data_IF_284808636196
#
_entry.id   IF_284808636196
#
_cell.length_a   1.000
_cell.length_b   1.000
_cell.length_c   1.000
_cell.angle_alpha   90.00
_cell.angle_beta   90.00
_cell.angle_gamma   90.00
#
_symmetry.space_group_name_H-M   'P 1'
#
loop_
_entity.id
_entity.type
_entity.pdbx_description
1 polymer ?
#
# COMPACT_ATOMS: atom_id res chain seq x y z
N UNK A 1 48.56 -3.45 7.21
CA UNK A 1 48.16 -3.90 8.36
C UNK A 1 47.41 -5.05 7.45
N UNK A 2 48.07 -6.46 6.99
CA UNK A 2 47.17 -7.61 6.62
C UNK A 2 46.58 -8.01 7.27
N UNK A 3 44.89 -7.90 7.25
CA UNK A 3 44.27 -8.68 7.63
C UNK A 3 43.88 -10.78 7.53
N UNK A 4 44.67 -11.37 8.31
CA UNK A 4 44.81 -12.63 8.24
C UNK A 4 43.37 -12.86 8.59
N UNK A 5 42.56 -13.84 7.49
CA UNK A 5 41.58 -14.71 7.99
C UNK A 5 41.86 -15.41 8.64
N UNK A 6 40.73 -15.60 10.08
CA UNK A 6 40.81 -17.03 10.49
C UNK A 6 40.22 -17.93 9.46
N UNK A 7 41.25 -18.72 9.23
CA UNK A 7 40.79 -20.46 9.53
C UNK A 7 40.74 -20.80 7.80
N UNK A 8 41.59 -20.39 6.61
CA UNK A 8 41.85 -20.61 5.40
C UNK A 8 40.64 -20.42 4.11
N UNK A 9 39.39 -19.28 4.77
CA UNK A 9 38.62 -18.97 3.83
C UNK A 9 39.18 -17.85 3.27
N UNK A 10 39.32 -17.30 1.50
CA UNK A 10 39.71 -16.48 1.45
C UNK A 10 38.92 -14.86 1.40
N UNK A 11 39.57 -13.97 1.50
CA UNK A 11 39.04 -12.48 2.02
C UNK A 11 37.46 -12.35 1.27
N UNK A 12 37.65 -12.45 -0.18
CA UNK A 12 36.39 -12.37 -0.99
C UNK A 12 35.18 -12.99 -0.82
N UNK A 13 35.13 -14.46 0.37
CA UNK A 13 34.02 -15.40 1.09
C UNK A 13 34.06 -14.75 2.19
N UNK A 14 34.51 -14.19 2.66
CA UNK A 14 34.19 -13.28 4.01
C UNK A 14 33.52 -12.58 3.71
N UNK A 15 33.41 -11.70 3.40
CA UNK A 15 32.76 -10.55 2.57
C UNK A 15 31.29 -10.56 2.14
N UNK A 16 31.52 -11.98 1.08
CA UNK A 16 30.30 -12.00 0.55
C UNK A 16 29.26 -12.94 1.89
N UNK A 17 30.19 -13.74 2.73
CA UNK A 17 28.87 -14.18 4.05
C UNK A 17 28.67 -13.14 4.58
N UNK A 18 29.22 -11.60 5.35
CA UNK A 18 28.45 -10.99 5.85
C UNK A 18 27.77 -10.19 5.22
N UNK A 19 27.95 -9.97 4.02
CA UNK A 19 26.64 -9.52 3.20
C UNK A 19 25.23 -10.43 3.29
N UNK A 20 25.62 -11.59 3.09
CA UNK A 20 24.55 -12.27 2.98
C UNK A 20 23.76 -12.33 4.83
N UNK A 21 24.79 -12.25 5.53
CA UNK A 21 24.20 -12.07 6.95
C UNK A 21 23.40 -11.17 6.78
N UNK A 22 24.57 -10.02 6.89
CA UNK A 22 23.09 -8.65 6.74
C UNK A 22 22.11 -8.50 6.08
N UNK A 23 21.80 -8.79 4.74
CA UNK A 23 20.61 -9.41 4.04
C UNK A 23 19.70 -10.15 5.00
N UNK A 24 20.03 -11.52 5.19
CA UNK A 24 19.28 -12.74 5.78
C UNK A 24 18.45 -11.71 7.47
N UNK A 25 19.70 -10.68 7.77
CA UNK A 25 19.24 -10.69 9.61
C UNK A 25 18.36 -9.02 9.48
N UNK A 26 19.00 -8.93 8.34
CA UNK A 26 17.63 -7.43 8.28
C UNK A 26 16.36 -7.31 7.85
N UNK A 27 16.54 -7.99 7.07
CA UNK A 27 14.84 -8.50 6.72
C UNK A 27 14.55 -7.51 5.55
N UNK A 28 13.19 -8.13 5.65
CA UNK A 28 12.44 -6.83 4.36
C UNK A 28 12.13 -5.44 4.92
N UNK A 29 12.19 -4.17 5.01
CA UNK A 29 11.55 -3.09 5.56
C UNK A 29 10.43 -3.07 5.15
N UNK A 30 9.65 -3.31 5.78
CA UNK A 30 8.32 -3.32 5.21
C UNK A 30 7.22 -2.20 6.15
N UNK A 31 6.07 -1.01 6.11
CA UNK A 31 5.52 -0.58 6.99
C UNK A 31 4.78 -1.27 8.40
N UNK A 32 4.94 -2.00 9.27
CA UNK A 32 4.54 -2.23 9.95
C UNK A 32 3.24 -1.55 10.91
N UNK A 33 2.13 -1.20 10.00
CA UNK A 33 1.01 -0.96 10.50
C UNK A 33 -0.37 -1.22 10.56
N UNK A 34 -0.15 -2.88 10.06
CA UNK A 34 -0.93 -3.59 10.28
C UNK A 34 -2.06 -4.06 9.25
N UNK A 35 -1.88 -3.10 7.63
CA UNK A 35 -2.50 -3.31 6.61
C UNK A 35 -1.41 -3.76 5.52
N UNK A 36 -2.07 -3.29 3.93
CA UNK A 36 -1.11 -4.07 3.12
C UNK A 36 -0.57 -4.96 3.15
N UNK A 37 -0.63 -6.36 3.76
CA UNK A 37 -0.24 -7.96 3.99
C UNK A 37 0.14 -8.23 2.21
N UNK A 38 -1.45 -7.64 1.45
CA UNK A 38 -1.59 -8.41 0.05
C UNK A 38 -1.95 -7.20 -0.43
N UNK A 39 -1.88 -6.76 -2.26
CA UNK A 39 -2.34 -5.46 -2.42
C UNK A 39 -3.35 -5.19 -2.34
N UNK A 40 -3.81 -4.04 -1.98
CA UNK A 40 -5.45 -4.02 -1.76
C UNK A 40 -5.92 -3.98 -2.89
N UNK A 41 -7.05 -4.72 -3.05
CA UNK A 41 -8.43 -4.83 -4.38
C UNK A 41 -9.64 -3.51 -4.24
N UNK A 42 -9.93 -3.40 -5.09
CA UNK A 42 -10.58 -2.09 -4.88
C UNK A 42 -11.25 -1.14 -5.75
N UNK A 43 -12.34 -0.47 -5.98
CA UNK A 43 -12.47 0.43 -7.27
C UNK A 43 -12.06 2.19 -6.95
N UNK A 44 -11.67 2.73 -7.77
CA UNK A 44 -11.54 3.88 -7.64
C UNK A 44 -12.26 5.16 -8.49
N UNK A 45 -12.89 6.21 -8.77
CA UNK A 45 -13.85 6.94 -9.04
C UNK A 45 -13.19 7.78 -10.50
N UNK A 46 -11.45 8.34 -10.48
CA UNK A 46 -10.99 9.27 -11.18
C UNK A 46 -11.07 8.62 -12.73
N UNK A 47 -10.74 7.06 -12.82
CA UNK A 47 -10.51 6.73 -14.19
C UNK A 47 -11.71 7.07 -15.01
N UNK A 48 -12.94 6.99 -14.24
CA UNK A 48 -14.55 7.22 -15.09
C UNK A 48 -14.90 8.31 -14.81
N UNK A 49 -15.30 8.80 -13.78
CA UNK A 49 -15.63 10.00 -13.94
C UNK A 49 -15.32 11.16 -13.15
N UNK A 50 -13.84 11.57 -13.19
CA UNK A 50 -13.00 12.87 -12.59
C UNK A 50 -13.45 13.17 -11.14
N UNK A 51 -13.90 14.37 -11.65
CA UNK A 51 -14.76 15.68 -10.61
C UNK A 51 -16.74 15.45 -10.83
N UNK A 52 -17.08 14.25 -11.49
CA UNK A 52 -18.59 14.10 -12.11
C UNK A 52 -18.62 13.50 -11.14
N UNK A 53 -19.01 13.32 -9.40
CA UNK A 53 -18.77 12.44 -8.24
C UNK A 53 -20.51 12.99 -7.51
N UNK A 54 -20.77 12.03 -7.35
CA UNK A 54 -22.57 12.82 -5.94
C UNK A 54 -22.46 11.41 -5.14
N UNK A 55 -23.08 11.23 -3.75
CA UNK A 55 -23.22 10.73 -3.03
C UNK A 55 -24.01 8.95 -3.37
N UNK A 56 -24.77 9.45 -4.45
CA UNK A 56 -25.51 8.46 -4.84
C UNK A 56 -24.65 7.56 -5.79
N UNK A 57 -24.17 8.35 -6.63
CA UNK A 57 -23.13 7.35 -7.80
C UNK A 57 -22.44 6.38 -6.70
N UNK A 58 -21.93 6.65 -5.26
CA UNK A 58 -20.77 6.19 -4.64
C UNK A 58 -21.08 5.19 -4.06
N UNK A 59 -22.89 5.01 -3.51
CA UNK A 59 -23.89 4.23 -2.73
C UNK A 59 -23.68 2.97 -4.15
N UNK A 60 -24.52 3.70 -5.27
CA UNK A 60 -24.86 2.46 -6.28
C UNK A 60 -23.79 1.69 -6.57
N UNK A 61 -22.40 2.39 -6.81
CA UNK A 61 -20.99 2.01 -6.80
C UNK A 61 -21.13 0.62 -5.66
N UNK A 62 -20.70 1.52 -4.29
CA UNK A 62 -20.94 -0.09 -3.11
C UNK A 62 -21.88 -0.90 -3.61
N UNK A 63 -23.21 -1.02 -4.26
CA UNK A 63 -24.12 -1.89 -4.07
C UNK A 63 -24.00 -2.93 -5.66
N UNK A 64 -23.08 -2.02 -6.62
CA UNK A 64 -22.74 -2.82 -7.49
C UNK A 64 -21.77 -3.99 -7.58
N UNK A 65 -20.72 -3.29 -6.84
CA UNK A 65 -19.76 -4.30 -6.02
C UNK A 65 -19.82 -5.70 -5.35
N UNK A 66 -21.07 -5.74 -4.10
CA UNK A 66 -21.65 -6.64 -4.10
C UNK A 66 -22.35 -7.20 -5.03
N UNK A 67 -23.29 -6.82 -5.69
CA UNK A 67 -24.31 -7.56 -6.43
C UNK A 67 -23.85 -8.46 -7.55
N UNK A 68 -22.54 -7.80 -8.37
CA UNK A 68 -21.78 -8.61 -9.21
C UNK A 68 -20.42 -9.46 -8.62
N UNK A 69 -20.42 -10.00 -6.95
CA UNK A 69 -19.73 -10.46 -6.59
C UNK A 69 -18.29 -10.05 -6.48
N UNK A 70 -18.07 -8.91 -7.02
CA UNK A 70 -16.37 -8.20 -6.74
C UNK A 70 -16.11 -8.15 -5.46
N UNK A 71 -16.84 -7.91 -4.23
CA UNK A 71 -16.87 -7.81 -2.70
C UNK A 71 -16.21 -9.20 -2.29
N UNK A 72 -16.70 -10.31 -2.59
CA UNK A 72 -16.57 -11.43 -2.73
C UNK A 72 -15.37 -12.28 -2.95
N UNK A 73 -14.76 -11.66 -3.99
CA UNK A 73 -13.36 -12.29 -4.51
C UNK A 73 -12.23 -11.50 -4.26
N UNK A 74 -12.50 -10.27 -3.61
CA UNK A 74 -11.56 -9.35 -3.02
C UNK A 74 -11.50 -7.71 -2.81
N UNK A 75 -12.33 -7.55 -3.81
CA UNK A 75 -12.49 -5.98 -4.21
C UNK A 75 -13.29 -5.11 -2.96
N UNK A 76 -12.37 -4.88 -1.68
CA UNK A 76 -13.15 -4.72 -0.85
C UNK A 76 -13.25 -3.11 -0.64
N UNK A 77 -12.31 -2.41 -0.86
CA UNK A 77 -12.20 -1.02 -1.28
C UNK A 77 -13.25 0.04 -2.02
N UNK A 78 -13.72 1.06 -1.87
CA UNK A 78 -14.07 2.13 -2.42
C UNK A 78 -13.60 3.26 -2.61
N UNK A 79 -12.97 4.03 -3.05
CA UNK A 79 -12.07 4.93 -3.01
C UNK A 79 -12.46 5.90 -3.74
N UNK A 80 -13.20 6.82 -3.14
CA UNK A 80 -13.53 8.44 -3.84
C UNK A 80 -12.47 9.32 -4.05
N UNK A 81 -12.08 9.70 -5.09
CA UNK A 81 -10.72 10.22 -5.39
C UNK A 81 -11.08 11.79 -4.94
N UNK A 82 -10.52 12.57 -5.66
CA UNK A 82 -10.61 13.98 -5.75
C UNK A 82 -11.77 14.56 -5.64
N UNK A 83 -11.97 15.66 -5.62
CA UNK A 83 -13.46 16.40 -6.27
C UNK A 83 -14.77 16.50 -4.83
N UNK A 84 -14.43 15.86 -4.18
CA UNK A 84 -15.59 15.37 -2.77
C UNK A 84 -15.77 16.58 -1.92
N UNK A 85 -14.41 17.22 -1.48
CA UNK A 85 -14.27 18.18 -0.81
C UNK A 85 -14.59 19.75 -1.10
N UNK A 86 -15.52 20.30 0.17
CA UNK A 86 -16.44 21.37 -0.07
C UNK A 86 -15.55 22.17 0.69
N UNK A 87 -16.45 23.18 1.36
CA UNK A 87 -15.71 24.62 2.24
C UNK A 87 -15.08 23.98 3.27
N UNK A 88 -14.08 24.68 3.99
CA UNK A 88 -14.02 24.43 5.42
C UNK A 88 -14.26 25.75 6.48
N UNK A 89 -14.87 25.06 7.61
CA UNK A 89 -15.69 26.04 8.53
C UNK A 89 -14.35 26.87 9.33
N UNK A 90 -14.56 27.65 10.22
CA UNK A 90 -13.55 28.65 10.96
C UNK A 90 -12.60 27.58 11.62
N UNK A 91 -12.75 26.45 12.24
CA UNK A 91 -11.88 25.31 12.97
C UNK A 91 -10.83 24.75 11.88
N UNK A 92 -11.24 24.65 10.66
CA UNK A 92 -10.70 24.05 9.78
C UNK A 92 -10.95 22.34 9.37
N UNK A 93 -12.22 22.46 9.65
CA UNK A 93 -12.82 20.91 9.47
C UNK A 93 -13.44 21.04 7.63
N UNK A 94 -13.22 20.44 7.13
CA UNK A 94 -13.95 20.18 5.58
C UNK A 94 -15.61 20.04 5.83
N UNK A 95 -16.16 20.53 4.92
CA UNK A 95 -17.85 19.81 5.06
C UNK A 95 -18.15 19.62 3.54
N UNK A 96 -18.64 18.85 3.13
CA UNK A 96 -18.97 18.19 1.53
C UNK A 96 -20.72 18.41 1.82
#
# INVERSE_FOLDING_TARGET
MKFDSPAGVPFPMFITLFYVIYFVTYGVMGLNNGVGRTPPMGWNSWNKFLCNIDEKLIKDTADALIKHGLADVGYKYLNMDDCWEGERDDDGYIHA
#
